data_IF_428024719466
#
_entry.id   IF_428024719466
#
_cell.length_a   1.000
_cell.length_b   1.000
_cell.length_c   1.000
_cell.angle_alpha   90.00
_cell.angle_beta   90.00
_cell.angle_gamma   90.00
#
_symmetry.space_group_name_H-M   'P 1'
#
loop_
_entity.id
_entity.type
_entity.pdbx_description
1 polymer ?
#
# COMPACT_ATOMS: atom_id res chain seq x y z
N UNK A 1 20.53 -11.92 -18.20
CA UNK A 1 20.15 -10.63 -19.49
C UNK A 1 20.49 -9.55 -18.96
N UNK A 2 21.24 -8.66 -19.80
CA UNK A 2 21.72 -7.52 -19.77
C UNK A 2 20.36 -7.16 -20.80
N UNK A 3 19.43 -6.43 -19.84
CA UNK A 3 18.13 -5.15 -19.93
C UNK A 3 19.18 -3.94 -20.11
N UNK A 4 19.17 -2.81 -20.69
CA UNK A 4 19.37 -1.56 -20.71
C UNK A 4 17.82 -0.99 -19.89
N UNK A 5 18.12 -0.91 -18.84
CA UNK A 5 16.65 0.13 -17.96
C UNK A 5 16.60 1.68 -17.65
N UNK A 6 17.74 2.00 -18.69
CA UNK A 6 17.31 3.43 -18.93
C UNK A 6 17.49 4.50 -17.49
N UNK A 7 17.84 3.87 -16.20
CA UNK A 7 17.61 4.41 -15.24
C UNK A 7 16.16 3.86 -14.74
N UNK A 8 15.78 3.00 -15.18
CA UNK A 8 14.48 2.70 -14.38
C UNK A 8 14.82 1.28 -13.36
N UNK A 9 14.01 1.41 -12.12
CA UNK A 9 13.82 0.56 -11.24
C UNK A 9 13.03 -0.79 -11.08
N UNK A 10 13.57 -2.25 -10.63
CA UNK A 10 12.81 -3.19 -10.86
C UNK A 10 12.48 -2.93 -9.54
N UNK A 11 11.02 -3.45 -8.88
CA UNK A 11 10.55 -3.35 -8.19
C UNK A 11 9.29 -4.50 -7.72
N UNK A 12 9.21 -5.20 -6.63
CA UNK A 12 8.49 -6.29 -6.58
C UNK A 12 7.06 -5.16 -5.45
N UNK A 13 5.99 -5.33 -6.24
CA UNK A 13 4.71 -4.14 -5.26
C UNK A 13 3.81 -5.78 -4.58
N UNK A 14 4.29 -5.52 -3.34
CA UNK A 14 3.49 -6.53 -2.54
C UNK A 14 2.25 -6.58 -2.66
N UNK A 15 1.60 -8.18 -2.56
CA UNK A 15 -0.04 -8.44 -2.56
C UNK A 15 -0.09 -9.35 -1.82
N UNK A 16 -1.56 -9.58 -1.69
CA UNK A 16 -1.98 -10.20 -0.41
C UNK A 16 -1.82 -12.34 -0.35
N UNK A 17 -1.07 -12.47 0.34
CA UNK A 17 -0.46 -13.88 0.12
C UNK A 17 -1.70 -15.16 0.47
N UNK A 18 -1.65 -16.00 0.24
CA UNK A 18 -2.29 -17.22 -0.10
C UNK A 18 -2.29 -17.50 1.53
N UNK A 19 -3.84 -17.16 2.32
CA UNK A 19 -4.08 -18.24 3.64
C UNK A 19 -5.01 -19.09 3.39
N UNK A 20 -5.02 -20.33 3.84
CA UNK A 20 -5.70 -21.14 3.61
C UNK A 20 -7.67 -20.44 3.90
N UNK A 21 -7.44 -20.45 5.42
CA UNK A 21 -8.74 -19.91 5.74
C UNK A 21 -9.33 -18.83 5.10
N UNK A 22 -8.65 -18.14 4.33
CA UNK A 22 -9.53 -16.76 4.22
C UNK A 22 -9.26 -16.64 2.15
N UNK A 23 -10.34 -15.91 1.41
CA UNK A 23 -10.70 -15.98 0.08
C UNK A 23 -9.15 -14.73 -0.10
N UNK A 24 -8.44 -15.27 -0.83
CA UNK A 24 -7.38 -14.11 -0.95
C UNK A 24 -7.87 -13.30 -2.51
N UNK A 25 -7.09 -12.28 -2.55
CA UNK A 25 -7.30 -11.28 -3.82
C UNK A 25 -6.38 -11.68 -5.26
N UNK A 26 -5.16 -12.35 -4.58
CA UNK A 26 -4.07 -12.35 -5.17
C UNK A 26 -3.61 -13.69 -5.12
N UNK A 27 -3.39 -13.95 -3.41
CA UNK A 27 -2.63 -15.29 -3.25
C UNK A 27 -1.14 -15.75 -3.82
N UNK A 28 -0.38 -14.64 -3.35
CA UNK A 28 1.15 -14.27 -3.73
C UNK A 28 2.05 -14.75 -2.70
N UNK A 29 3.46 -14.58 -2.79
CA UNK A 29 3.64 -15.23 -1.27
C UNK A 29 3.75 -14.02 -0.16
N UNK A 30 4.12 -14.63 0.94
CA UNK A 30 4.21 -13.71 1.96
C UNK A 30 5.78 -12.69 2.32
N UNK A 31 5.28 -11.67 2.81
CA UNK A 31 5.84 -10.45 2.98
C UNK A 31 7.04 -10.57 3.12
N UNK A 32 7.52 -11.76 4.05
CA UNK A 32 9.02 -12.54 4.36
C UNK A 32 9.66 -12.81 3.06
N UNK A 33 9.24 -14.00 2.46
CA UNK A 33 9.72 -14.46 0.65
C UNK A 33 9.79 -13.11 -0.06
N UNK A 34 9.11 -12.44 -0.42
CA UNK A 34 9.21 -11.14 -1.07
C UNK A 34 10.65 -10.27 -0.30
N UNK A 35 10.44 -10.31 0.52
CA UNK A 35 11.81 -9.42 1.10
C UNK A 35 12.97 -10.35 1.04
N UNK A 36 13.15 -11.23 1.20
CA UNK A 36 14.39 -12.30 1.16
C UNK A 36 14.44 -12.77 -0.78
N UNK A 37 13.48 -12.65 -1.73
CA UNK A 37 13.85 -12.51 -2.84
C UNK A 37 14.32 -11.09 -3.17
N UNK A 38 13.58 -10.36 -2.70
CA UNK A 38 14.37 -8.94 -3.26
C UNK A 38 15.96 -8.82 -2.63
N UNK A 39 16.19 -9.21 -1.47
CA UNK A 39 17.57 -8.89 -0.80
C UNK A 39 18.46 -9.93 -1.45
N UNK A 40 17.96 -10.60 -2.18
CA UNK A 40 18.92 -11.60 -3.09
C UNK A 40 18.97 -11.27 -4.43
N UNK A 41 17.77 -10.63 -5.22
CA UNK A 41 18.32 -9.96 -6.25
C UNK A 41 18.54 -8.54 -6.62
N UNK A 42 18.91 -7.84 -4.90
CA UNK A 42 18.93 -6.24 -4.87
C UNK A 42 17.73 -5.52 -6.43
N UNK A 43 16.67 -6.25 -5.93
CA UNK A 43 15.49 -5.15 -6.50
C UNK A 43 14.87 -4.95 -4.86
N UNK A 44 14.22 -3.58 -5.06
CA UNK A 44 13.30 -3.10 -4.33
C UNK A 44 11.73 -3.72 -3.66
N UNK A 45 11.13 -3.19 -2.92
CA UNK A 45 9.88 -4.17 -2.58
C UNK A 45 9.40 -2.48 -2.20
N UNK A 46 7.68 -2.66 -3.02
CA UNK A 46 6.91 -1.61 -2.78
C UNK A 46 5.87 -2.54 -2.03
N UNK A 47 5.30 -1.35 -0.92
CA UNK A 47 4.45 -1.62 -0.43
C UNK A 47 3.17 -1.20 -0.80
N UNK A 48 2.05 -2.01 -0.45
CA UNK A 48 0.76 -1.40 -0.92
C UNK A 48 -0.12 -1.78 0.20
N UNK A 49 -0.15 -0.38 0.78
CA UNK A 49 -0.93 -0.32 2.32
C UNK A 49 -2.29 -1.04 2.15
N UNK A 50 -3.04 -0.94 1.47
CA UNK A 50 -4.51 -1.67 1.29
C UNK A 50 -3.98 -3.55 1.70
N UNK A 51 -3.07 -3.88 0.08
CA UNK A 51 -2.65 -5.21 0.17
C UNK A 51 -2.22 -5.88 1.11
N UNK A 52 -1.79 -5.24 2.16
CA UNK A 52 -0.71 -5.97 3.40
C UNK A 52 -2.38 -5.74 3.75
N UNK A 53 -3.27 -4.68 4.36
CA UNK A 53 -4.53 -4.99 4.87
C UNK A 53 -5.84 -5.82 4.69
N UNK A 54 -5.47 -6.20 3.26
CA UNK A 54 -6.33 -7.61 3.25
C UNK A 54 -5.81 -8.79 3.47
N UNK A 55 -4.06 -8.86 3.41
CA UNK A 55 -3.63 -10.23 3.84
C UNK A 55 -3.89 -10.35 5.22
N UNK A 56 -3.53 -9.33 6.12
CA UNK A 56 -4.40 -9.58 7.65
C UNK A 56 -5.21 -9.16 8.39
N UNK A 57 -6.46 -8.84 7.82
CA UNK A 57 -7.43 -7.98 7.85
C UNK A 57 -7.54 -7.36 8.89
N UNK A 58 -6.06 -6.07 8.89
CA UNK A 58 -5.66 -5.49 10.29
C UNK A 58 -4.84 -4.25 9.38
N UNK A 59 -5.35 -3.11 9.87
CA UNK A 59 -4.78 -2.06 9.76
C UNK A 59 -3.66 -1.95 9.91
N UNK A 60 -2.74 -2.52 10.84
CA UNK A 60 -1.48 -2.75 11.50
C UNK A 60 -0.43 -3.83 10.43
N UNK A 61 -0.77 -4.33 9.47
CA UNK A 61 -0.07 -5.04 8.91
C UNK A 61 0.68 -4.09 7.90
N UNK A 62 0.04 -3.32 7.18
CA UNK A 62 1.25 -2.22 6.50
C UNK A 62 1.93 -1.90 7.03
N UNK A 63 1.83 -1.19 8.07
CA UNK A 63 2.67 -0.41 9.39
C UNK A 63 3.88 -1.84 9.57
N UNK A 64 3.67 -2.98 9.75
CA UNK A 64 4.61 -3.88 10.12
C UNK A 64 5.27 -4.45 8.65
N UNK A 65 4.84 -4.71 7.75
CA UNK A 65 5.22 -4.92 6.23
C UNK A 65 6.33 -3.73 6.09
N UNK A 66 6.18 -2.57 6.31
CA UNK A 66 7.33 -1.59 6.17
C UNK A 66 8.36 -1.42 6.84
N UNK A 67 7.95 -1.76 8.26
CA UNK A 67 9.34 -2.11 9.07
C UNK A 67 10.07 -3.18 9.05
N UNK A 68 9.24 -4.51 8.41
CA UNK A 68 9.94 -5.63 7.98
C UNK A 68 11.17 -5.31 6.82
N UNK A 69 10.12 -4.28 5.82
CA UNK A 69 10.95 -4.43 4.16
C UNK A 69 12.32 -3.62 4.84
N UNK A 70 12.22 -1.94 5.65
CA UNK A 70 13.07 -1.19 6.00
C UNK A 70 14.01 -1.59 6.71
N UNK A 71 13.97 -2.81 7.64
CA UNK A 71 14.71 -3.48 8.44
C UNK A 71 16.01 -3.88 7.75
N UNK A 72 15.25 -4.52 6.46
CA UNK A 72 16.36 -5.37 5.54
C UNK A 72 16.74 -4.47 4.87
N UNK A 73 16.64 -3.13 4.27
CA UNK A 73 17.11 -2.25 3.37
C UNK A 73 16.33 -2.47 1.91
N UNK A 74 15.49 -3.15 1.71
CA UNK A 74 14.74 -3.42 0.63
C UNK A 74 13.53 -2.80 0.12
N UNK A 75 13.29 -1.65 1.24
CA UNK A 75 11.78 -0.87 1.28
C UNK A 75 12.14 0.19 0.05
N UNK A 76 11.71 0.29 -1.23
CA UNK A 76 11.91 1.28 -2.26
C UNK A 76 10.57 2.25 -2.19
N UNK A 77 9.59 1.66 -1.63
CA UNK A 77 8.43 2.79 -1.81
C UNK A 77 7.13 1.98 -1.11
N UNK A 78 6.47 2.92 -0.74
CA UNK A 78 5.17 2.83 -0.18
C UNK A 78 3.99 3.49 -0.97
N UNK A 79 2.86 2.65 -1.66
CA UNK A 79 1.78 3.38 -1.66
C UNK A 79 0.14 3.35 -1.43
N UNK A 80 -0.34 4.29 -0.67
CA UNK A 80 -1.85 4.39 0.18
C UNK A 80 -2.98 4.32 -0.79
N UNK A 81 -3.41 2.83 -0.29
CA UNK A 81 -4.64 2.37 -1.00
C UNK A 81 -5.15 1.78 0.07
N UNK A 82 -7.23 2.68 0.18
CA UNK A 82 -7.33 2.22 1.34
C UNK A 82 -8.32 0.35 1.16
N UNK A 83 -8.40 0.11 1.82
CA UNK A 83 -9.21 -1.17 2.08
C UNK A 83 -9.83 -1.40 3.34
N UNK A 84 -10.80 -2.24 3.59
CA UNK A 84 -12.08 -2.61 4.53
C UNK A 84 -13.29 -3.60 4.62
N UNK A 85 -13.93 -3.79 5.61
CA UNK A 85 -14.25 -4.93 5.92
C UNK A 85 -15.72 -4.52 5.30
N UNK A 86 -16.14 -3.65 4.56
CA UNK A 86 -17.60 -3.33 4.16
C UNK A 86 -17.38 -3.58 2.88
N UNK A 87 -19.00 -3.89 2.49
CA UNK A 87 -19.26 -3.47 1.03
C UNK A 87 -19.39 -2.37 0.95
N UNK A 88 -18.76 -1.57 -0.30
CA UNK A 88 -18.80 -0.20 -0.56
C UNK A 88 -19.40 0.01 -2.44
N UNK A 89 -19.42 1.44 -2.67
CA UNK A 89 -19.26 1.72 -4.26
C UNK A 89 -18.32 1.41 -5.13
N UNK A 90 -17.13 0.60 -4.46
CA UNK A 90 -16.46 0.49 -4.98
C UNK A 90 -16.12 -0.95 -4.92
N UNK A 91 -16.91 -1.86 -4.71
CA UNK A 91 -16.67 -3.15 -4.50
C UNK A 91 -17.31 -3.95 -2.99
N UNK A 92 -16.77 -5.35 -2.79
CA UNK A 92 -17.63 -6.04 -2.26
C UNK A 92 -16.36 -6.04 -1.05
N UNK A 93 -16.87 -6.94 0.11
CA UNK A 93 -16.37 -7.05 1.65
C UNK A 93 -14.94 -7.31 1.46
N UNK A 94 -13.95 -6.44 1.75
CA UNK A 94 -12.15 -6.90 1.64
C UNK A 94 -11.79 -6.91 -0.02
N UNK A 95 -12.31 -6.40 -0.85
CA UNK A 95 -11.54 -6.17 -2.20
C UNK A 95 -10.35 -5.30 -2.41
N UNK A 96 -9.58 -6.18 -3.26
CA UNK A 96 -8.48 -5.08 -3.78
C UNK A 96 -9.32 -3.95 -4.14
N UNK A 97 -10.28 -2.96 -4.24
CA UNK A 97 -10.96 -1.54 -4.46
C UNK A 97 -10.07 -0.36 -4.65
N UNK A 98 -9.22 -0.46 -3.78
CA UNK A 98 -8.24 0.80 -3.41
C UNK A 98 -9.03 2.11 -3.21
N UNK A 99 -9.59 1.34 -1.68
CA UNK A 99 -10.42 2.28 -1.42
C UNK A 99 -9.75 3.96 -1.08
N UNK A 100 -10.52 5.11 -0.84
CA UNK A 100 -10.08 6.14 -0.38
C UNK A 100 -9.61 5.88 0.74
N UNK A 101 -9.11 7.08 1.43
CA UNK A 101 -8.62 7.34 2.60
C UNK A 101 -10.28 7.39 4.00
N UNK A 102 -10.26 7.09 4.62
CA UNK A 102 -11.30 6.99 6.11
C UNK A 102 -12.26 8.05 5.89
N UNK A 103 -11.23 9.66 5.43
CA UNK A 103 -12.41 10.39 5.47
C UNK A 103 -13.34 10.90 4.19
N UNK A 104 -12.82 10.22 3.01
CA UNK A 104 -13.59 10.05 2.23
C UNK A 104 -14.47 8.87 1.85
N UNK A 105 -14.06 7.80 2.34
CA UNK A 105 -14.93 6.73 2.38
C UNK A 105 -14.65 6.18 4.00
N UNK A 106 -15.81 6.44 4.75
CA UNK A 106 -15.63 5.81 6.23
C UNK A 106 -15.45 4.63 6.09
N UNK A 107 -16.09 3.72 5.21
CA UNK A 107 -15.36 2.02 5.87
C UNK A 107 -14.22 1.57 5.06
N UNK A 108 -13.25 2.69 5.04
CA UNK A 108 -11.70 2.45 4.87
C UNK A 108 -11.18 2.22 5.99
N UNK A 109 -10.45 1.33 6.29
CA UNK A 109 -9.16 1.06 7.71
C UNK A 109 -8.37 2.05 7.42
N UNK A 110 -8.06 2.93 6.09
CA UNK A 110 -6.96 3.80 6.59
C UNK A 110 -7.22 5.30 6.59
N UNK A 111 -7.18 5.45 7.88
CA UNK A 111 -7.53 6.79 8.39
C UNK A 111 -5.87 7.63 8.14
N UNK A 112 -6.32 8.89 8.66
CA UNK A 112 -4.87 10.04 8.85
C UNK A 112 -3.96 9.64 9.67
N UNK A 113 -4.10 8.75 10.36
CA UNK A 113 -3.47 8.44 12.08
C UNK A 113 -2.52 7.12 11.08
N UNK A 114 -3.35 6.05 10.45
CA UNK A 114 -2.41 5.32 9.83
C UNK A 114 -1.46 5.88 8.52
N UNK A 115 -2.16 6.35 7.74
CA UNK A 115 -1.11 7.37 6.53
C UNK A 115 0.11 7.88 7.29
N UNK A 116 -0.17 8.68 7.90
CA UNK A 116 0.80 9.54 9.07
C UNK A 116 2.10 8.60 9.32
N UNK A 117 1.35 7.40 10.62
CA UNK A 117 2.34 6.83 11.15
C UNK A 117 3.27 5.85 10.11
N UNK A 118 2.28 5.51 9.05
CA UNK A 118 2.79 4.66 7.67
C UNK A 118 4.39 5.52 6.84
N UNK A 119 3.39 6.35 6.57
CA UNK A 119 4.85 7.56 6.36
C UNK A 119 5.70 7.63 6.84
N UNK A 120 6.03 7.95 8.35
CA UNK A 120 6.72 7.82 8.57
C UNK A 120 7.65 7.05 8.86
N UNK A 121 7.36 5.59 9.30
CA UNK A 121 8.13 4.62 8.93
C UNK A 121 8.44 4.09 7.87
N UNK A 122 8.14 4.67 6.48
CA UNK A 122 8.54 4.43 5.56
C UNK A 122 9.76 5.26 4.95
N UNK A 123 9.75 6.43 5.63
CA UNK A 123 10.74 7.53 5.68
C UNK A 123 12.05 7.27 6.51
N UNK A 124 11.54 6.43 8.15
CA UNK A 124 12.45 6.03 8.68
C UNK A 124 12.97 4.74 7.86
N UNK A 125 12.72 3.87 7.28
CA UNK A 125 13.13 2.81 6.84
C UNK A 125 13.86 3.01 5.31
N UNK A 126 14.10 4.52 4.82
CA UNK A 126 14.82 4.65 4.13
C UNK A 126 14.26 4.72 2.52
N UNK A 127 12.81 4.68 2.56
CA UNK A 127 12.04 4.51 1.42
C UNK A 127 12.50 5.84 0.03
N UNK A 128 12.50 5.56 -1.35
CA UNK A 128 12.79 6.37 -2.03
C UNK A 128 10.98 6.96 -2.36
N UNK A 129 9.91 6.85 -2.27
CA UNK A 129 9.13 7.32 -2.82
C UNK A 129 7.82 6.82 -2.03
N UNK A 130 6.87 7.89 -1.35
CA UNK A 130 5.57 7.90 -1.26
C UNK A 130 4.41 8.05 -2.36
N UNK A 131 3.50 7.39 -2.76
CA UNK A 131 2.43 7.65 -3.71
C UNK A 131 0.92 7.29 -3.16
N UNK A 132 -0.12 8.21 -3.88
CA UNK A 132 -1.63 7.32 -3.26
C UNK A 132 -2.27 6.58 -5.26
N UNK A 133 -2.75 5.85 -4.50
CA UNK A 133 -3.74 4.79 -5.74
C UNK A 133 -4.76 4.84 -5.29
N UNK A 134 -6.38 5.42 -5.45
CA UNK A 134 -7.12 5.01 -4.96
C UNK A 134 -8.53 5.58 -6.10
N UNK A 135 -9.42 4.52 -6.20
CA UNK A 135 -10.65 4.32 -6.32
C UNK A 135 -11.59 6.40 -6.43
N UNK A 136 -12.20 6.58 -7.10
CA UNK A 136 -12.74 7.99 -6.99
C UNK A 136 -14.27 7.66 -7.67
N UNK A 137 -15.05 8.10 -6.84
CA UNK A 137 -16.61 8.02 -7.29
C UNK A 137 -16.86 8.44 -8.84
N UNK A 138 -17.65 7.74 -9.43
CA UNK A 138 -17.71 8.01 -11.31
C UNK A 138 -18.11 9.16 -11.65
N UNK A 139 -19.11 9.76 -10.68
CA UNK A 139 -19.27 11.34 -11.04
C UNK A 139 -18.36 12.56 -10.51
N UNK A 140 -17.47 12.62 -9.64
CA UNK A 140 -16.43 13.16 -9.27
C UNK A 140 -15.99 13.83 -10.24
N UNK A 141 -16.14 15.07 -10.04
CA UNK A 141 -15.06 16.38 -10.76
C UNK A 141 -13.94 16.30 -10.48
N UNK A 142 -13.08 17.34 -11.57
CA UNK A 142 -11.16 17.11 -11.16
C UNK A 142 -11.37 17.28 -10.06
N UNK A 143 -11.46 18.32 -9.30
CA UNK A 143 -11.26 19.16 -7.98
C UNK A 143 -11.59 18.26 -6.88
N UNK A 144 -12.72 17.54 -7.00
CA UNK A 144 -13.02 16.49 -5.78
C UNK A 144 -11.92 15.33 -5.74
N UNK A 145 -11.64 14.85 -6.93
CA UNK A 145 -10.38 13.98 -7.28
C UNK A 145 -9.24 14.07 -6.70
N UNK A 146 -8.89 15.72 -7.20
CA UNK A 146 -7.54 16.84 -6.64
C UNK A 146 -7.57 16.81 -4.91
N UNK A 147 -8.86 16.90 -4.17
CA UNK A 147 -9.03 17.21 -3.14
C UNK A 147 -8.94 15.66 -2.29
N UNK A 148 -9.38 14.40 -3.26
CA UNK A 148 -9.10 13.09 -1.83
C UNK A 148 -7.25 12.88 -2.33
N UNK A 149 -6.37 13.34 -3.52
CA UNK A 149 -5.17 12.85 -3.54
C UNK A 149 -4.58 13.60 -2.91
N UNK A 150 -4.81 14.98 -2.74
CA UNK A 150 -4.44 16.23 -1.94
C UNK A 150 -4.38 15.77 -0.48
N UNK A 151 -5.96 15.35 -0.03
CA UNK A 151 -6.30 14.58 1.68
C UNK A 151 -4.94 13.53 1.97
N UNK A 152 -4.40 12.56 1.28
CA UNK A 152 -3.16 11.70 1.72
C UNK A 152 -2.20 12.72 1.86
N UNK A 153 -2.02 13.29 0.45
CA UNK A 153 -0.71 13.58 0.91
C UNK A 153 -0.45 14.82 2.33
N UNK A 154 -1.50 15.35 2.60
CA UNK A 154 -1.32 16.63 3.86
C UNK A 154 -1.49 15.34 5.15
N UNK A 155 -2.74 14.29 5.18
CA UNK A 155 -1.95 12.90 6.22
C UNK A 155 -0.83 12.27 6.64
N UNK A 156 0.37 12.28 5.31
CA UNK A 156 1.50 11.93 5.82
C UNK A 156 2.05 13.28 6.42
N UNK A 157 2.30 14.23 6.91
CA UNK A 157 2.40 15.05 7.47
C UNK A 157 3.82 15.27 6.68
N UNK A 158 4.72 15.56 6.25
CA UNK A 158 5.89 15.64 5.66
C UNK A 158 6.24 16.99 5.31
N UNK A 159 7.26 17.41 6.49
CA UNK A 159 7.53 18.69 6.52
C UNK A 159 8.91 18.49 6.42
#
# INVERSE_FOLDING_TARGET
REWDWYGARLVIEHCDRFIPEQKPEKGFLSIEEEIQIAAEFEVGVLINWGRSVLEERSADAAYDHIIAAGKRGVLDGVVFSGAGPEETQYGYSWVDGHLPGQSDEPASLMSDAEIKRCAQAAIEGGCNYLGAKMCVPKDASLEERLAMLTHVYKACDLK
#
